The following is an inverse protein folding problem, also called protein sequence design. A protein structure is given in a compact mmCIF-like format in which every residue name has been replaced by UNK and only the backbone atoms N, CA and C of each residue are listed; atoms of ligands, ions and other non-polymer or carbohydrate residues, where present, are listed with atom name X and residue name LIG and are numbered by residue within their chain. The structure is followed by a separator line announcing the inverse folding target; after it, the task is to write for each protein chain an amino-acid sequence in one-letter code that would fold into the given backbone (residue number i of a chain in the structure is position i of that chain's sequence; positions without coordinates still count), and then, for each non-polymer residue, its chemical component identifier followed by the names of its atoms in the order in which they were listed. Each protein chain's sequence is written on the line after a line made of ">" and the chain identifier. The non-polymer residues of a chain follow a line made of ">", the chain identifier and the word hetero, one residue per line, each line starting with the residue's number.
data_IF_233735602278
#
_entry.id   IF_233735602278
#
_cell.length_a   1.000
_cell.length_b   1.000
_cell.length_c   1.000
_cell.angle_alpha   90.00
_cell.angle_beta   90.00
_cell.angle_gamma   90.00
#
_symmetry.space_group_name_H-M   'P 1'
#
loop_
_entity.id
_entity.type
_entity.pdbx_description
1 polymer ?
#
# COMPACT_ATOMS: atom_id res chain seq x y z
N UNK A 1 12.90 20.51 -16.43
CA UNK A 1 12.21 21.92 -16.91
C UNK A 1 10.73 21.78 -16.41
N UNK A 2 10.08 21.18 -17.65
CA UNK A 2 8.10 20.63 -17.10
C UNK A 2 8.10 20.10 -15.79
N UNK A 3 9.03 18.95 -14.91
CA UNK A 3 8.62 18.44 -13.98
C UNK A 3 8.73 19.61 -12.69
N UNK A 4 9.69 20.49 -13.07
CA UNK A 4 10.00 21.83 -11.85
C UNK A 4 9.41 22.66 -12.21
N UNK A 5 8.40 23.07 -13.16
CA UNK A 5 7.36 24.00 -13.90
C UNK A 5 6.34 23.12 -13.38
N UNK A 6 5.88 22.12 -13.12
CA UNK A 6 4.80 21.26 -12.69
C UNK A 6 4.53 21.46 -10.77
N UNK A 7 5.44 21.30 -10.49
CA UNK A 7 6.40 21.43 -9.03
C UNK A 7 5.57 22.71 -8.51
N UNK A 8 5.84 23.61 -9.43
CA UNK A 8 5.22 25.25 -8.64
C UNK A 8 3.92 25.73 -8.87
N UNK A 9 3.80 25.01 -10.06
CA UNK A 9 2.23 25.16 -10.10
C UNK A 9 1.36 25.05 -9.02
N UNK A 10 -0.11 25.97 -9.17
CA UNK A 10 -1.31 25.37 -8.14
C UNK A 10 -1.51 24.15 -9.09
N UNK A 11 -2.83 23.42 -8.38
CA UNK A 11 -3.12 21.89 -8.48
C UNK A 11 -4.16 22.35 -9.76
N UNK A 12 -4.96 23.28 -10.25
CA UNK A 12 -5.44 23.69 -11.54
C UNK A 12 -4.54 23.90 -12.18
N UNK A 13 -3.71 24.96 -12.49
CA UNK A 13 -2.94 25.04 -13.46
C UNK A 13 -2.29 23.74 -13.98
N UNK A 14 -1.56 23.23 -13.05
CA UNK A 14 -0.85 21.83 -13.39
C UNK A 14 -1.94 20.51 -13.77
N UNK A 15 -2.96 20.21 -13.37
CA UNK A 15 -3.94 19.68 -14.54
C UNK A 15 -4.01 19.83 -15.92
N UNK A 16 -4.20 21.68 -16.43
CA UNK A 16 -4.38 21.62 -17.44
C UNK A 16 -3.03 21.55 -18.46
N UNK A 17 -2.06 22.25 -17.86
CA UNK A 17 -0.06 21.45 -18.72
C UNK A 17 -0.49 20.45 -18.61
N UNK A 18 -0.68 19.27 -17.73
CA UNK A 18 -0.39 17.78 -18.24
C UNK A 18 -1.58 17.45 -18.97
N UNK A 19 -2.92 17.91 -18.76
CA UNK A 19 -4.01 17.84 -20.55
C UNK A 19 -3.12 18.14 -21.86
N UNK A 20 -2.76 19.59 -21.52
CA UNK A 20 -2.31 20.12 -22.64
C UNK A 20 -0.74 19.14 -23.36
N UNK A 21 -0.38 18.52 -22.51
CA UNK A 21 0.70 17.46 -22.92
C UNK A 21 0.00 16.27 -23.35
N UNK A 22 -1.07 15.96 -23.22
CA UNK A 22 -1.32 14.79 -23.27
C UNK A 22 -1.38 13.54 -22.43
N UNK A 23 -0.42 14.25 -21.02
CA UNK A 23 -0.14 13.38 -19.89
C UNK A 23 -1.47 13.18 -18.89
N UNK A 24 -1.29 12.43 -18.12
CA UNK A 24 -2.62 11.97 -17.08
C UNK A 24 -1.72 12.53 -15.45
N UNK A 25 -0.90 12.23 -15.49
CA UNK A 25 0.27 12.32 -14.12
C UNK A 25 1.88 12.88 -14.60
N UNK A 26 2.16 13.75 -13.81
CA UNK A 26 3.41 13.83 -13.70
C UNK A 26 4.69 12.64 -14.26
N UNK A 27 5.54 13.26 -15.12
CA UNK A 27 6.53 11.76 -15.07
C UNK A 27 7.79 11.41 -14.01
N UNK A 28 7.72 12.34 -13.02
CA UNK A 28 8.56 12.04 -11.10
C UNK A 28 7.69 11.09 -11.14
N UNK A 29 6.32 10.66 -11.42
CA UNK A 29 5.77 9.92 -9.79
C UNK A 29 5.81 8.23 -10.54
N UNK A 30 5.92 8.37 -12.02
CA UNK A 30 6.24 7.34 -13.36
C UNK A 30 7.78 6.78 -12.84
N UNK A 31 8.68 7.59 -12.72
CA UNK A 31 10.27 7.10 -12.58
C UNK A 31 10.01 6.83 -11.15
N UNK A 32 9.29 7.35 -9.75
CA UNK A 32 9.45 7.19 -8.57
C UNK A 32 9.21 5.85 -8.29
N UNK A 33 7.96 5.44 -9.02
CA UNK A 33 7.41 3.89 -9.05
C UNK A 33 8.31 2.99 -9.78
N UNK A 34 8.66 3.37 -10.77
CA UNK A 34 9.90 2.69 -11.17
C UNK A 34 11.47 2.16 -10.66
N UNK A 35 11.82 3.29 -9.83
CA UNK A 35 12.79 3.27 -9.13
C UNK A 35 12.39 2.41 -7.59
N UNK A 36 11.29 2.47 -7.46
CA UNK A 36 10.68 1.75 -5.99
C UNK A 36 10.42 0.10 -6.48
N UNK A 37 9.99 0.13 -7.47
CA UNK A 37 9.89 -1.72 -8.46
C UNK A 37 11.12 -2.10 -8.34
N UNK A 38 12.10 -1.02 -9.12
CA UNK A 38 13.72 -1.78 -9.41
C UNK A 38 14.41 -2.12 -7.86
N UNK A 39 14.25 -1.63 -6.72
CA UNK A 39 14.93 -1.39 -5.76
C UNK A 39 14.12 -2.80 -4.72
N UNK A 40 13.43 -3.31 -5.53
CA UNK A 40 12.48 -4.44 -5.35
C UNK A 40 11.54 -4.42 -3.44
N UNK A 41 11.06 -3.30 -3.71
CA UNK A 41 10.53 -2.54 -2.84
C UNK A 41 8.51 -2.95 -3.21
N UNK A 42 7.67 -2.83 -2.45
CA UNK A 42 6.35 -2.98 -2.21
C UNK A 42 5.57 -2.51 -1.38
N UNK A 43 4.91 -2.49 -1.18
CA UNK A 43 4.10 -1.72 0.00
C UNK A 43 2.61 -2.31 0.02
N UNK A 44 2.52 -2.42 1.44
CA UNK A 44 0.87 -2.66 2.16
C UNK A 44 0.48 -1.46 2.76
N UNK A 45 -0.87 -1.78 3.34
CA UNK A 45 -1.59 -1.17 3.79
C UNK A 45 -1.85 -1.50 5.17
N UNK A 46 -1.97 -0.19 6.38
CA UNK A 46 -3.04 -0.24 7.26
C UNK A 46 -4.14 0.39 7.59
N UNK A 47 -5.58 0.13 7.27
CA UNK A 47 -6.47 0.76 7.29
C UNK A 47 -7.54 0.87 8.48
N UNK A 48 -7.58 2.37 9.15
CA UNK A 48 -8.44 2.67 10.60
C UNK A 48 -9.20 3.46 10.44
N UNK A 49 -9.28 3.85 11.62
CA UNK A 49 -10.50 5.47 11.58
C UNK A 49 -9.81 6.52 12.14
N UNK A 50 -8.92 6.35 12.83
CA UNK A 50 -7.58 7.63 12.52
C UNK A 50 -6.53 7.39 11.74
N UNK A 51 -5.98 6.42 10.78
CA UNK A 51 -5.34 6.87 10.04
C UNK A 51 -5.39 5.43 9.05
N UNK A 52 -5.24 5.85 7.92
CA UNK A 52 -4.41 4.77 6.61
C UNK A 52 -3.09 5.21 6.55
N UNK A 53 -2.07 4.27 6.38
CA UNK A 53 -0.90 4.57 6.44
C UNK A 53 -0.22 2.87 4.79
N UNK A 54 0.78 3.52 4.18
CA UNK A 54 1.79 2.62 3.40
C UNK A 54 2.48 2.53 4.10
N UNK A 55 2.82 0.95 3.91
CA UNK A 55 4.22 0.67 4.91
C UNK A 55 5.31 -0.11 3.49
N UNK A 56 6.59 0.51 3.50
CA UNK A 56 7.66 -0.07 2.84
C UNK A 56 7.85 -1.32 3.71
N UNK A 57 8.16 -2.15 2.62
CA UNK A 57 8.65 -4.08 2.71
C UNK A 57 9.41 -3.83 1.68
N UNK A 58 10.21 -5.03 1.56
CA UNK A 58 11.09 -5.62 0.39
C UNK A 58 9.76 -6.96 -0.32
N UNK A 59 9.96 -7.08 -1.82
CA UNK A 59 8.89 -8.07 -2.31
C UNK A 59 9.77 -9.46 -1.51
N UNK A 60 8.50 -10.08 -1.20
CA UNK A 60 8.86 -11.52 -0.36
C UNK A 60 8.78 -11.64 0.78
N UNK A 61 9.21 -10.46 1.88
CA UNK A 61 8.99 -10.54 3.61
C UNK A 61 7.66 -11.05 3.57
N UNK A 62 8.09 -11.64 5.03
CA UNK A 62 6.73 -12.62 5.52
C UNK A 62 5.39 -11.66 6.35
N UNK A 63 4.70 -12.38 6.50
CA UNK A 63 3.51 -11.19 7.43
C UNK A 63 4.23 -10.75 8.65
N UNK A 64 5.31 -11.53 9.63
CA UNK A 64 5.61 -11.26 10.81
C UNK A 64 7.14 -10.30 10.65
N UNK A 65 7.64 -10.17 9.53
CA UNK A 65 9.00 -9.12 9.03
C UNK A 65 7.83 -8.01 8.40
N UNK A 66 7.00 -8.16 8.08
CA UNK A 66 6.44 -7.11 7.47
C UNK A 66 5.54 -6.15 8.88
N UNK A 67 4.82 -6.56 9.45
CA UNK A 67 4.75 -6.45 11.22
C UNK A 67 5.47 -5.72 12.00
N UNK A 68 7.01 -6.41 11.57
CA UNK A 68 8.60 -5.81 12.16
C UNK A 68 8.65 -4.06 11.88
N UNK A 69 8.28 -4.14 10.58
CA UNK A 69 8.10 -2.40 9.77
C UNK A 69 7.81 -1.68 11.15
N UNK A 70 6.32 -2.06 11.31
CA UNK A 70 5.78 -0.76 12.14
C UNK A 70 6.28 -1.11 13.63
N UNK A 71 6.60 -2.40 14.22
CA UNK A 71 7.13 -2.21 15.62
C UNK A 71 7.83 -3.91 15.42
N UNK A 72 9.31 -3.49 16.31
CA UNK A 72 10.02 -5.07 16.41
C UNK A 72 9.15 -5.73 17.56
N UNK A 73 8.50 -5.63 18.29
CA UNK A 73 7.68 -6.32 19.49
C UNK A 73 6.65 -7.10 18.42
N UNK A 74 6.07 -6.38 17.15
CA UNK A 74 4.58 -6.94 16.45
C UNK A 74 5.28 -7.95 15.75
N UNK A 75 6.60 -8.23 15.31
CA UNK A 75 7.33 -9.54 14.46
C UNK A 75 7.28 -10.87 15.76
N UNK A 76 8.13 -9.88 17.07
CA UNK A 76 7.73 -11.37 17.59
C UNK A 76 7.27 -12.06 18.15
N UNK A 77 6.21 -10.76 18.83
CA UNK A 77 4.57 -11.47 19.18
C UNK A 77 3.66 -12.09 18.09
N UNK A 78 4.01 -11.76 16.60
CA UNK A 78 3.35 -12.45 15.67
C UNK A 78 2.35 -13.70 15.79
N UNK A 79 1.24 -13.45 15.72
CA UNK A 79 0.27 -14.30 15.77
C UNK A 79 -0.13 -14.61 14.38
N UNK A 80 -1.29 -13.54 13.72
CA UNK A 80 -1.89 -14.02 12.60
C UNK A 80 -1.68 -12.58 11.68
N UNK A 81 -2.04 -12.32 10.51
CA UNK A 81 -2.28 -11.44 9.87
C UNK A 81 -3.88 -11.78 9.43
N UNK A 82 -4.91 -10.31 9.38
CA UNK A 82 -5.96 -10.39 8.62
C UNK A 82 -5.69 -9.58 7.36
N UNK A 83 -6.16 -10.36 6.07
CA UNK A 83 -5.23 -9.32 5.28
C UNK A 83 -7.13 -9.42 4.13
N UNK A 84 -6.52 -8.45 2.63
CA UNK A 84 -7.70 -8.62 2.00
C UNK A 84 -6.80 -7.40 1.03
N UNK A 85 -6.71 -7.63 -0.66
CA UNK A 85 -6.61 -6.68 -1.39
C UNK A 85 -7.14 -6.26 -1.25
N UNK A 86 -6.91 -4.82 -2.01
CA UNK A 86 -7.21 -3.44 -2.31
C UNK A 86 -8.45 -3.44 -3.49
N UNK A 87 -8.18 -4.19 -4.47
CA UNK A 87 -8.86 -4.70 -5.70
C UNK A 87 -10.12 -5.27 -4.88
N UNK A 88 -10.66 -6.20 -3.49
CA UNK A 88 -11.28 -6.22 -3.13
C UNK A 88 -12.19 -5.09 -2.56
N UNK A 89 -11.93 -4.23 -1.95
CA UNK A 89 -12.50 -3.08 -1.22
C UNK A 89 -13.11 -2.04 -2.37
N UNK A 90 -12.18 -1.98 -3.99
CA UNK A 90 -13.21 -1.51 -5.08
C UNK A 90 -14.19 -2.45 -5.42
N UNK A 91 -14.23 -3.52 -5.26
CA UNK A 91 -15.28 -4.22 -5.61
C UNK A 91 -16.16 -4.55 -4.63
N UNK A 92 -16.10 -4.40 -3.36
CA UNK A 92 -17.09 -5.15 -2.32
C UNK A 92 -17.16 -3.60 -1.14
N UNK A 93 -16.96 -2.45 -1.71
CA UNK A 93 -16.92 -1.22 -1.14
C UNK A 93 -16.67 -1.14 0.26
N UNK A 94 -16.71 -2.30 1.50
CA UNK A 94 -16.93 -2.54 2.60
C UNK A 94 -16.05 -3.54 3.33
N UNK A 95 -15.32 -3.42 4.23
CA UNK A 95 -14.62 -4.71 4.89
C UNK A 95 -15.43 -5.67 5.00
N UNK A 96 -16.77 -5.09 5.73
CA UNK A 96 -17.84 -6.42 6.12
C UNK A 96 -18.06 -7.37 5.17
N UNK A 97 -18.61 -6.49 4.08
CA UNK A 97 -18.66 -6.96 2.84
C UNK A 97 -17.59 -7.72 2.14
N UNK A 98 -16.55 -7.53 2.06
CA UNK A 98 -15.01 -8.25 1.99
C UNK A 98 -15.42 -9.37 3.03
N UNK A 99 -15.33 -9.75 3.95
CA UNK A 99 -15.51 -10.53 4.93
C UNK A 99 -16.86 -11.68 4.84
N UNK A 100 -18.26 -11.00 4.15
CA UNK A 100 -19.11 -11.55 4.06
C UNK A 100 -19.03 -12.70 2.51
N UNK A 101 -17.95 -12.35 1.82
CA UNK A 101 -17.97 -12.99 0.74
C UNK A 101 -16.86 -13.77 0.80
N UNK A 102 -16.57 -13.71 1.85
CA UNK A 102 -15.16 -15.18 2.35
C UNK A 102 -13.95 -14.48 1.53
N UNK A 103 -13.46 -13.13 1.45
CA UNK A 103 -12.14 -12.66 0.82
C UNK A 103 -11.53 -11.97 1.72
N UNK A 104 -11.62 -12.11 3.08
CA UNK A 104 -10.81 -11.42 4.36
C UNK A 104 -10.20 -12.67 4.49
N UNK A 105 -8.98 -12.96 4.51
CA UNK A 105 -7.63 -13.92 4.70
C UNK A 105 -7.69 -13.77 6.45
N UNK A 106 -7.42 -14.62 6.73
CA UNK A 106 -6.15 -15.05 8.34
C UNK A 106 -5.31 -15.81 7.58
N UNK A 107 -3.93 -14.98 8.07
CA UNK A 107 -3.06 -15.57 7.24
C UNK A 107 -1.97 -15.38 8.22
N UNK A 108 -0.60 -16.66 7.77
CA UNK A 108 0.36 -17.64 8.85
C UNK A 108 1.55 -16.39 8.67
N UNK A 109 2.60 -16.96 10.02
CA UNK A 109 4.01 -16.48 9.71
C UNK A 109 4.44 -17.05 8.17
N UNK A 110 3.83 -17.74 7.62
CA UNK A 110 4.80 -18.21 6.26
C UNK A 110 4.13 -17.29 5.22
N UNK A 111 2.80 -15.99 5.43
CA UNK A 111 2.51 -15.75 4.04
C UNK A 111 3.14 -14.45 3.88
N UNK A 112 3.60 -14.93 2.31
CA UNK A 112 4.39 -13.62 1.81
C UNK A 112 3.53 -12.62 1.44
N UNK A 113 3.64 -11.31 2.11
CA UNK A 113 3.37 -10.12 1.55
C UNK A 113 2.71 -9.99 -0.18
N UNK A 114 1.70 -9.53 -0.25
CA UNK A 114 1.51 -8.97 -1.56
C UNK A 114 1.40 -7.48 -1.57
N UNK A 115 1.77 -6.87 -2.65
CA UNK A 115 1.37 -5.93 -2.98
C UNK A 115 0.07 -5.12 -2.92
N UNK A 116 -0.35 -4.05 -2.07
CA UNK A 116 -1.45 -3.30 -1.83
C UNK A 116 -2.54 -4.39 -0.99
N UNK A 117 -1.72 -5.34 0.19
CA UNK A 117 -2.54 -5.68 0.85
C UNK A 117 -2.67 -5.03 1.77
N UNK A 118 -4.17 -4.88 2.41
CA UNK A 118 -4.64 -4.25 3.55
C UNK A 118 -4.76 -4.92 4.17
N UNK A 119 -3.88 -4.73 5.35
CA UNK A 119 -3.28 -5.50 6.31
C UNK A 119 -3.20 -5.43 8.14
N UNK A 120 -4.06 -6.25 9.19
CA UNK A 120 -4.58 -5.47 10.45
C UNK A 120 -3.99 -7.01 10.92
N UNK A 121 -2.50 -6.64 11.86
CA UNK A 121 -1.66 -7.81 12.74
C UNK A 121 -2.33 -8.04 13.95
N UNK A 122 -2.45 -9.50 14.46
CA UNK A 122 -2.55 -9.48 15.69
C UNK A 122 -1.27 -10.20 15.85
N UNK A 123 -1.12 -9.44 17.09
CA UNK A 123 0.09 -9.87 17.90
C UNK A 123 -0.08 -9.98 19.74
N UNK A 124 1.04 -10.91 20.28
CA UNK A 124 0.54 -10.67 22.02
C UNK A 124 1.69 -9.73 22.29
N UNK A 125 1.10 -9.35 23.75
CA UNK A 125 2.30 -8.26 24.34
C UNK A 125 3.12 -8.78 25.97
#
# INVERSE_FOLDING_TARGET
>A
KIEAELSELAEADRAELLGSLGMKEPALAAVARAAYDLLGLQSYFTAGPKEIRAWTIHKGDTAPQAAGVIHTDFEKGFIRAECYAVKDLESFKTEKAIRDAGKLRSEGRNYVMQDGDVVHFLFNV
#
